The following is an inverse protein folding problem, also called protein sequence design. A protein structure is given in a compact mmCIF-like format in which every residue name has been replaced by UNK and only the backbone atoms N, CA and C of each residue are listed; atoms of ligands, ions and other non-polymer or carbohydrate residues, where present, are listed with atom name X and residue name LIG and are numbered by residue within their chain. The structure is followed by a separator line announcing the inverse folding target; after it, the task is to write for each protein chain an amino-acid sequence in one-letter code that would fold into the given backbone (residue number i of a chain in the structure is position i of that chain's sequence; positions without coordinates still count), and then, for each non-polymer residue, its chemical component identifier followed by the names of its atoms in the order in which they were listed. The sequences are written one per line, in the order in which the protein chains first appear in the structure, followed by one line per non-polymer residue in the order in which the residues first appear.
data_IF_882860488687
#
_entry.id   IF_882860488687
#
_cell.length_a   1.000
_cell.length_b   1.000
_cell.length_c   1.000
_cell.angle_alpha   90.00
_cell.angle_beta   90.00
_cell.angle_gamma   90.00
#
_symmetry.space_group_name_H-M   'P 1'
#
loop_
_entity.id
_entity.type
_entity.pdbx_description
1 polymer ?
#
# COMPACT_ATOMS: atom_id res chain seq x y z
N UNK A 1 13.43 13.36 18.14
CA UNK A 1 14.49 12.14 17.02
C UNK A 1 13.78 12.52 16.05
N UNK A 2 14.68 12.70 15.02
CA UNK A 2 14.71 13.17 13.72
C UNK A 2 13.35 11.75 12.61
N UNK A 3 13.09 12.26 11.65
CA UNK A 3 12.11 11.68 10.92
C UNK A 3 12.42 10.42 10.60
N UNK A 4 13.58 10.85 9.41
CA UNK A 4 14.42 9.61 8.78
C UNK A 4 15.08 8.83 9.72
N UNK A 5 15.16 8.38 11.21
CA UNK A 5 15.23 8.04 12.11
C UNK A 5 14.35 6.91 12.88
N UNK A 6 12.63 7.97 12.98
CA UNK A 6 11.60 7.20 12.97
C UNK A 6 10.97 6.09 11.82
N UNK A 7 11.25 6.57 10.65
CA UNK A 7 10.72 6.02 9.57
C UNK A 7 12.10 4.91 9.47
N UNK A 8 12.88 4.74 9.76
CA UNK A 8 13.67 3.38 9.74
C UNK A 8 13.22 2.70 11.00
N UNK A 9 13.15 3.53 11.74
CA UNK A 9 12.56 2.42 13.29
C UNK A 9 11.03 1.48 12.99
N UNK A 10 10.24 2.53 12.21
CA UNK A 10 8.89 2.35 11.47
C UNK A 10 9.39 0.68 10.86
N UNK A 11 10.00 0.58 9.56
CA UNK A 11 10.34 -0.15 9.36
C UNK A 11 10.90 -1.62 9.50
N UNK A 12 12.18 -1.55 10.63
CA UNK A 12 12.56 -2.54 11.30
C UNK A 12 11.59 -3.14 12.11
N UNK A 13 10.71 -2.23 12.37
CA UNK A 13 9.35 -2.68 13.98
C UNK A 13 8.47 -3.51 12.85
N UNK A 14 8.19 -3.16 11.36
CA UNK A 14 6.89 -4.13 10.38
C UNK A 14 7.82 -5.05 10.57
N UNK A 15 9.30 -4.81 9.98
CA UNK A 15 9.83 -6.49 9.85
C UNK A 15 9.75 -7.51 10.29
N UNK A 16 10.28 -7.31 11.81
CA UNK A 16 10.13 -8.28 12.46
C UNK A 16 8.69 -8.53 13.75
N UNK A 17 7.49 -8.31 12.91
CA UNK A 17 6.63 -7.92 13.84
C UNK A 17 5.69 -9.33 12.94
N UNK A 18 5.81 -10.48 13.80
CA UNK A 18 4.68 -12.09 12.96
C UNK A 18 4.02 -11.14 12.00
N UNK A 19 2.99 -9.99 12.42
CA UNK A 19 1.31 -10.59 10.79
C UNK A 19 2.22 -9.26 9.98
N UNK A 20 3.26 -8.65 10.36
CA UNK A 20 3.89 -7.65 9.18
C UNK A 20 4.87 -7.73 8.28
N UNK A 21 5.61 -9.05 8.86
CA UNK A 21 7.01 -9.46 8.70
C UNK A 21 6.47 -10.47 7.34
N UNK A 22 5.63 -10.85 6.70
CA UNK A 22 5.20 -11.09 5.67
C UNK A 22 5.59 -10.15 4.22
N UNK A 23 5.93 -8.67 4.16
CA UNK A 23 5.92 -7.72 3.44
C UNK A 23 7.51 -7.38 3.53
N UNK A 24 8.42 -7.72 4.46
CA UNK A 24 9.58 -7.58 4.90
C UNK A 24 10.55 -7.17 3.35
N UNK A 25 10.13 -8.44 2.67
CA UNK A 25 10.84 -7.94 0.86
C UNK A 25 10.67 -7.09 0.46
N UNK A 26 9.07 -6.94 0.47
CA UNK A 26 8.49 -5.45 0.12
C UNK A 26 9.12 -3.82 0.14
N UNK A 27 9.63 -3.98 1.80
CA UNK A 27 10.01 -2.98 2.54
C UNK A 27 11.20 -2.76 2.35
N UNK A 28 12.22 -3.83 1.53
CA UNK A 28 13.52 -3.67 0.86
C UNK A 28 13.75 -3.30 -0.67
N UNK A 29 12.57 -3.11 -0.84
CA UNK A 29 12.38 -2.83 -2.39
C UNK A 29 12.86 -0.93 -2.56
N UNK A 30 13.32 -0.75 -3.64
CA UNK A 30 13.37 0.59 -3.95
C UNK A 30 14.08 1.93 -2.91
N UNK A 31 13.38 2.96 -2.87
CA UNK A 31 13.93 3.79 -1.90
C UNK A 31 12.87 4.21 -0.68
N UNK A 32 13.11 4.71 0.21
CA UNK A 32 12.09 5.16 1.04
C UNK A 32 12.61 6.61 1.65
N UNK A 33 11.70 7.39 1.64
CA UNK A 33 12.76 8.92 1.48
C UNK A 33 11.86 9.52 2.24
N UNK A 34 12.19 10.42 3.36
CA UNK A 34 11.65 11.72 3.88
C UNK A 34 11.74 13.37 2.84
N UNK A 35 10.91 13.97 2.69
CA UNK A 35 10.59 14.50 1.29
C UNK A 35 10.21 15.73 2.28
N UNK A 36 10.26 17.13 1.91
CA UNK A 36 9.63 18.38 2.39
C UNK A 36 8.55 19.00 1.67
N UNK A 37 8.46 18.40 -0.02
CA UNK A 37 7.45 19.05 -0.56
C UNK A 37 6.28 18.01 -1.23
N UNK A 38 6.45 16.71 0.04
CA UNK A 38 5.13 15.81 -0.23
C UNK A 38 4.24 16.26 1.09
N UNK A 39 2.74 16.54 1.22
CA UNK A 39 1.91 16.89 1.88
C UNK A 39 1.69 15.32 3.04
N UNK A 40 1.56 14.09 2.48
CA UNK A 40 1.42 13.06 3.14
C UNK A 40 2.32 11.90 2.82
N UNK A 41 2.12 10.98 2.25
CA UNK A 41 3.42 9.98 1.48
C UNK A 41 2.44 9.72 0.03
N UNK A 42 3.05 8.60 -0.45
CA UNK A 42 3.25 8.32 -1.99
C UNK A 42 4.45 7.43 -2.14
N UNK A 43 3.80 6.51 -3.35
CA UNK A 43 4.55 5.36 -4.06
C UNK A 43 4.00 5.58 -5.17
N UNK A 44 5.84 5.20 -6.10
CA UNK A 44 5.39 4.73 -7.45
C UNK A 44 5.07 3.49 -7.90
N UNK A 45 4.91 2.95 -6.64
CA UNK A 45 5.24 1.34 -7.38
C UNK A 45 6.51 0.62 -6.72
N UNK A 46 7.67 0.99 -6.62
CA UNK A 46 8.90 0.74 -5.81
C UNK A 46 9.15 1.39 -5.46
N UNK A 47 9.47 3.19 -4.98
CA UNK A 47 9.94 3.74 -4.25
C UNK A 47 8.65 4.42 -3.25
N UNK A 48 9.14 4.97 -2.54
CA UNK A 48 8.60 5.46 -1.40
C UNK A 48 8.42 6.92 -1.20
N UNK A 49 7.74 7.85 -0.97
CA UNK A 49 8.14 8.96 -0.17
C UNK A 49 7.28 9.87 1.04
N UNK A 50 7.79 10.20 1.84
CA UNK A 50 7.03 10.72 3.33
C UNK A 50 7.32 11.92 3.44
N UNK A 51 6.25 12.52 3.54
CA UNK A 51 5.99 14.26 4.14
C UNK A 51 6.75 14.19 5.36
N UNK A 52 7.63 14.65 5.53
CA UNK A 52 8.41 15.79 6.70
C UNK A 52 7.05 16.26 8.19
N UNK A 53 7.02 17.45 7.20
CA UNK A 53 5.60 17.88 8.28
C UNK A 53 4.53 16.59 8.59
N UNK A 54 3.96 15.79 7.61
CA UNK A 54 2.98 14.86 7.95
C UNK A 54 3.29 13.79 9.16
N UNK A 55 4.65 13.41 8.81
CA UNK A 55 5.34 12.22 9.57
C UNK A 55 5.46 13.27 11.16
N UNK A 56 5.42 14.10 11.49
CA UNK A 56 5.58 14.89 12.59
C UNK A 56 4.70 15.37 13.59
N UNK A 57 3.31 15.21 12.66
CA UNK A 57 2.29 15.00 13.72
C UNK A 57 1.67 13.52 13.90
N UNK A 58 2.16 12.60 13.42
CA UNK A 58 1.99 11.05 13.59
C UNK A 58 2.68 10.96 14.95
N UNK A 59 1.51 9.78 15.32
CA UNK A 59 2.28 8.54 16.56
C UNK A 59 3.02 7.95 15.76
N UNK A 60 4.08 7.19 16.59
CA UNK A 60 4.84 5.97 16.16
C UNK A 60 3.84 4.82 15.32
N UNK A 61 2.84 4.31 16.05
CA UNK A 61 1.86 3.41 15.73
C UNK A 61 1.30 3.78 14.33
N UNK A 62 0.92 5.36 14.05
CA UNK A 62 0.61 6.25 13.02
C UNK A 62 1.64 6.20 11.83
N UNK A 63 2.91 6.09 11.79
CA UNK A 63 3.90 5.75 10.97
C UNK A 63 4.09 4.81 10.56
N UNK A 64 4.09 3.30 11.68
CA UNK A 64 4.38 2.34 11.21
C UNK A 64 2.85 1.92 10.43
N UNK A 65 2.11 2.17 10.39
CA UNK A 65 0.55 2.04 9.86
C UNK A 65 0.08 2.81 8.03
N UNK A 66 1.13 3.93 8.17
CA UNK A 66 1.55 4.99 7.21
C UNK A 66 2.58 3.89 6.00
N UNK A 67 4.10 3.66 7.43
CA UNK A 67 4.70 3.09 6.45
C UNK A 67 4.10 1.48 5.70
N UNK A 68 3.15 1.04 6.51
CA UNK A 68 2.67 -0.36 5.95
C UNK A 68 1.34 -0.13 4.83
N UNK A 69 0.82 0.69 4.73
CA UNK A 69 0.18 1.19 3.78
C UNK A 69 0.89 1.69 2.41
N UNK A 70 1.73 2.39 2.64
CA UNK A 70 2.90 2.64 1.13
C UNK A 70 3.03 1.01 0.48
N UNK A 71 3.77 0.38 1.30
CA UNK A 71 4.43 -0.95 0.91
C UNK A 71 2.90 -1.89 0.77
N UNK A 72 1.85 -2.21 0.97
CA UNK A 72 0.49 -2.73 0.42
C UNK A 72 0.16 -2.01 -1.25
N UNK A 73 0.51 -1.18 -1.20
CA UNK A 73 0.30 -0.25 -2.56
C UNK A 73 1.01 -1.32 -3.59
N UNK A 74 2.72 -1.39 -2.99
CA UNK A 74 3.48 -2.45 -4.23
C UNK A 74 2.88 -3.59 -3.77
N UNK A 75 2.94 -4.30 -2.88
CA UNK A 75 2.79 -5.66 -2.71
C UNK A 75 1.35 -6.07 -3.20
N UNK A 76 0.17 -5.18 -3.30
CA UNK A 76 -0.80 -5.63 -4.48
C UNK A 76 -0.94 -5.47 -5.81
N UNK A 77 0.12 -4.48 -6.14
CA UNK A 77 0.46 -4.18 -7.42
C UNK A 77 -0.13 -3.17 -8.05
N UNK A 78 -0.78 -2.45 -7.39
CA UNK A 78 -2.22 -1.43 -7.33
C UNK A 78 -1.59 -0.12 -8.66
N UNK A 79 -0.32 0.32 -8.70
CA UNK A 79 0.32 1.02 -9.78
C UNK A 79 0.00 0.61 -11.42
N UNK A 80 0.60 -1.01 -11.13
CA UNK A 80 0.97 -1.55 -12.36
C UNK A 80 -0.76 -2.24 -13.17
N UNK A 81 -1.69 -2.47 -11.99
CA UNK A 81 -2.26 -3.60 -12.14
C UNK A 81 -3.97 -2.16 -12.52
N UNK A 82 -4.01 -1.24 -11.76
CA UNK A 82 -5.27 -0.11 -12.22
C UNK A 82 -4.71 0.98 -13.02
N UNK A 83 -3.26 0.71 -14.26
CA UNK A 83 -2.91 2.07 -14.49
C UNK A 83 -4.32 2.74 -15.23
N UNK A 84 -5.01 1.87 -16.45
CA UNK A 84 -6.04 1.85 -17.60
C UNK A 84 -7.27 3.01 -16.77
N UNK A 85 -7.48 2.11 -15.66
CA UNK A 85 -8.90 2.42 -14.58
C UNK A 85 -8.74 3.62 -14.39
N UNK A 86 -7.30 4.26 -13.71
CA UNK A 86 -6.67 5.11 -12.79
C UNK A 86 -6.37 6.49 -14.51
N UNK A 87 -6.41 6.35 -15.78
CA UNK A 87 -6.27 6.93 -16.40
C UNK A 87 -7.97 7.44 -17.02
N UNK A 88 -8.89 6.64 -16.60
CA UNK A 88 -10.26 6.77 -16.61
C UNK A 88 -10.80 7.99 -15.10
N UNK A 89 -10.63 7.13 -14.72
CA UNK A 89 -11.11 7.97 -13.00
C UNK A 89 -10.02 7.47 -11.75
N UNK A 90 -8.89 8.84 -11.78
CA UNK A 90 -7.96 8.51 -10.96
C UNK A 90 -8.55 8.72 -9.67
N UNK A 91 -9.74 9.30 -9.42
CA UNK A 91 -9.77 9.30 -8.08
C UNK A 91 -10.59 7.79 -6.99
N UNK A 92 -11.45 7.36 -8.18
CA UNK A 92 -11.98 6.26 -7.90
C UNK A 92 -11.17 5.03 -7.15
N UNK A 93 -10.20 4.97 -8.42
CA UNK A 93 -9.03 4.37 -8.48
C UNK A 93 -8.16 4.22 -6.81
N UNK A 94 -8.08 5.18 -6.74
CA UNK A 94 -6.89 5.96 -5.70
C UNK A 94 -7.87 5.25 -4.27
N UNK A 95 -8.96 6.10 -4.38
CA UNK A 95 -10.02 5.92 -2.75
C UNK A 95 -10.31 4.35 -3.03
N UNK A 96 -10.66 3.19 -4.06
CA UNK A 96 -10.59 1.89 -4.16
C UNK A 96 -9.46 1.16 -3.78
N UNK A 97 -8.26 1.65 -4.09
CA UNK A 97 -7.10 1.09 -3.64
C UNK A 97 -6.95 1.29 -2.12
N UNK A 98 -7.25 2.31 -1.09
CA UNK A 98 -6.99 2.71 -0.13
C UNK A 98 -8.18 2.12 0.67
N UNK A 99 -9.06 1.46 0.67
CA UNK A 99 -10.09 0.79 1.06
C UNK A 99 -9.27 -0.16 1.42
N UNK A 100 -9.03 -1.16 0.40
CA UNK A 100 -8.52 -2.38 -0.20
C UNK A 100 -7.21 -1.89 1.03
N UNK A 101 -6.36 -1.69 0.94
CA UNK A 101 -5.38 -1.22 2.11
C UNK A 101 -5.39 -0.95 3.48
N UNK A 102 -6.59 -0.02 3.65
CA UNK A 102 -7.01 0.12 4.84
C UNK A 102 -7.27 -1.13 5.81
N UNK A 103 -8.17 -1.81 4.79
CA UNK A 103 -9.01 -3.40 5.65
C UNK A 103 -8.01 -3.88 5.58
N UNK A 104 -6.73 -4.34 4.94
CA UNK A 104 -5.68 -5.12 5.97
C UNK A 104 -5.03 -4.85 6.91
N UNK A 105 -4.93 -3.07 7.03
CA UNK A 105 -4.35 -2.90 8.19
C UNK A 105 -5.42 -2.81 8.96
N UNK A 106 -6.25 -2.46 9.46
CA UNK A 106 -7.45 -2.43 10.40
C UNK A 106 -7.89 -3.99 10.74
N UNK A 107 -7.39 -4.87 10.34
CA UNK A 107 -8.26 -6.33 10.49
C UNK A 107 -6.32 -7.13 10.99
N UNK A 108 -5.22 -5.94 11.86
CA UNK A 108 -4.57 -6.64 11.97
C UNK A 108 -5.24 -7.20 13.32
N UNK A 109 -4.67 -8.47 13.86
CA UNK A 109 -5.01 -8.52 15.43
C UNK A 109 -4.32 -7.76 16.53
N UNK A 110 -2.98 -7.11 16.28
CA UNK A 110 -2.52 -5.93 17.34
C UNK A 110 -2.86 -4.77 17.22
N UNK A 111 -3.88 -4.55 16.90
CA UNK A 111 -4.52 -2.78 17.11
C UNK A 111 -3.26 -1.93 17.88
N UNK A 112 -2.57 -2.14 18.20
CA UNK A 112 -1.99 -1.44 19.30
C UNK A 112 -0.53 -1.24 18.71
N UNK A 113 0.11 -1.89 18.15
CA UNK A 113 1.05 -2.03 16.80
C UNK A 113 1.14 -1.39 15.75
N UNK A 114 -0.16 -1.19 15.08
CA UNK A 114 -0.22 -0.39 13.90
C UNK A 114 -1.78 0.62 14.52
N UNK A 115 -1.55 1.56 13.71
CA UNK A 115 -2.81 2.72 13.45
C UNK A 115 -2.91 3.23 12.07
N UNK A 116 -3.81 3.47 12.20
CA UNK A 116 -4.29 4.22 10.43
C UNK A 116 -4.77 5.52 11.00
N UNK A 117 -3.52 6.59 10.42
CA UNK A 117 -3.28 8.04 10.79
C UNK A 117 -5.33 8.57 10.64
N UNK A 118 -5.20 9.95 10.86
CA UNK A 118 -6.60 10.09 11.37
C UNK A 118 -7.23 10.56 9.81
N UNK A 119 -7.82 10.37 8.76
CA UNK A 119 -8.58 10.55 7.50
C UNK A 119 -8.20 9.44 6.77
N UNK A 120 -8.22 8.30 7.39
CA UNK A 120 -7.65 7.18 6.59
C UNK A 120 -9.13 6.66 5.99
N UNK A 121 -9.61 6.44 4.96
CA UNK A 121 -11.07 5.39 4.22
C UNK A 121 -10.98 4.06 4.94
N UNK A 122 -11.68 3.68 5.70
CA UNK A 122 -12.14 2.32 5.91
C UNK A 122 -14.03 2.39 5.82
N UNK A 123 -14.27 1.41 5.60
CA UNK A 123 -15.38 0.85 5.73
C UNK A 123 -15.54 -0.52 5.81
N UNK A 124 -15.85 -1.11 6.90
CA UNK A 124 -16.24 -2.27 7.35
C UNK A 124 -17.04 -3.26 5.88
N UNK A 125 -17.61 -2.45 5.54
CA UNK A 125 -18.62 -3.08 4.07
C UNK A 125 -17.63 -3.94 3.08
N UNK A 126 -16.97 -3.29 2.96
CA UNK A 126 -15.47 -3.31 2.12
C UNK A 126 -14.33 -4.79 2.49
N UNK A 127 -14.85 -5.59 3.70
CA UNK A 127 -14.05 -6.45 4.23
C UNK A 127 -14.02 -7.51 3.30
N UNK A 128 -12.68 -7.64 2.80
CA UNK A 128 -12.02 -8.93 1.74
C UNK A 128 -12.40 -8.24 0.44
N UNK A 129 -12.81 -7.32 0.23
CA UNK A 129 -13.54 -6.69 -1.44
C UNK A 129 -12.36 -6.78 -2.36
N UNK A 130 -12.00 -6.92 -3.64
CA UNK A 130 -11.07 -6.70 -4.57
C UNK A 130 -11.45 -4.90 -4.84
N UNK A 131 -10.57 -4.35 -5.52
CA UNK A 131 -10.09 -2.54 -5.42
C UNK A 131 -11.34 -2.85 -6.64
N UNK A 132 -11.70 -3.17 -7.51
CA UNK A 132 -12.60 -3.32 -8.51
C UNK A 132 -14.14 -3.17 -8.21
N UNK A 133 -14.05 -4.31 -7.08
CA UNK A 133 -15.60 -4.01 -6.62
C UNK A 133 -15.74 -3.05 -5.94
N UNK A 134 -15.11 -2.53 -5.12
CA UNK A 134 -14.88 -1.34 -4.73
C UNK A 134 -15.47 0.06 -5.28
N UNK A 135 -14.56 -0.33 -6.48
CA UNK A 135 -14.89 1.06 -7.49
C UNK A 135 -16.06 0.78 -7.97
N UNK A 136 -16.66 -0.28 -8.45
CA UNK A 136 -17.88 -0.62 -9.09
C UNK A 136 -18.49 0.21 -7.82
N UNK A 137 -18.81 -0.28 -6.61
CA UNK A 137 -19.72 0.34 -5.59
C UNK A 137 -19.79 1.76 -5.30
N UNK A 138 -18.50 2.23 -5.35
CA UNK A 138 -18.71 3.89 -5.71
C UNK A 138 -19.02 4.72 -6.40
N UNK A 139 -18.83 3.78 -7.99
CA UNK A 139 -19.84 4.40 -9.38
C UNK A 139 -21.02 4.50 -9.08
N UNK A 140 -21.45 2.96 -8.58
CA UNK A 140 -23.02 3.04 -8.55
C UNK A 140 -23.78 3.97 -7.42
N UNK A 141 -23.27 4.11 -6.29
CA UNK A 141 -23.37 4.96 -5.24
C UNK A 141 -23.55 6.49 -5.81
N UNK A 142 -21.97 7.15 -6.49
CA UNK A 142 -22.39 8.38 -8.10
C UNK A 142 -23.55 8.41 -8.21
N UNK A 143 -23.81 7.30 -8.81
CA UNK A 143 -25.27 7.65 -9.95
C UNK A 143 -26.48 7.27 -9.30
N UNK A 144 -26.69 7.17 -8.25
CA UNK A 144 -27.82 7.15 -6.71
C UNK A 144 -27.35 8.87 -6.50
N UNK A 145 -26.93 9.59 -6.73
CA UNK A 145 -27.20 10.33 -6.07
C UNK A 145 -26.35 10.80 -4.65
N UNK A 146 -25.33 9.88 -4.40
CA UNK A 146 -24.64 9.87 -2.89
C UNK A 146 -22.80 10.08 -3.72
N UNK A 147 -22.56 11.37 -3.54
CA UNK A 147 -20.86 11.30 -3.93
C UNK A 147 -20.53 10.66 -2.90
N UNK A 148 -19.07 9.94 -3.00
CA UNK A 148 -18.25 9.37 -2.39
C UNK A 148 -17.81 10.07 -1.15
N UNK A 149 -17.85 10.29 0.06
CA UNK A 149 -16.89 11.58 1.00
C UNK A 149 -15.68 10.66 1.30
N UNK A 150 -14.72 11.39 1.69
CA UNK A 150 -13.64 11.63 1.67
C UNK A 150 -12.59 11.47 0.44
N UNK A 151 -11.10 11.96 0.41
CA UNK A 151 -10.70 12.62 -0.50
C UNK A 151 -9.41 10.80 -0.27
N UNK A 152 -8.98 10.01 -0.88
CA UNK A 152 -7.55 9.69 -0.50
C UNK A 152 -6.73 10.43 0.28
N UNK A 153 -6.13 9.87 1.48
CA UNK A 153 -4.93 10.87 2.09
C UNK A 153 -3.72 10.70 0.75
N UNK A 154 -3.49 9.80 0.04
CA UNK A 154 -2.50 9.79 -0.55
C UNK A 154 -3.10 10.26 -2.11
N UNK A 155 -2.14 10.59 -2.81
CA UNK A 155 -2.13 11.09 -4.36
C UNK A 155 -0.91 10.08 -4.75
N UNK A 156 -1.27 8.58 -4.88
CA UNK A 156 0.04 8.04 -5.73
C UNK A 156 -0.01 8.17 -7.08
N UNK A 157 1.44 8.04 -7.16
CA UNK A 157 1.59 8.69 -8.76
C UNK A 157 1.50 7.59 -9.65
N UNK A 158 0.18 7.33 -10.21
CA UNK A 158 0.47 6.42 -11.16
C UNK A 158 0.27 6.72 -12.57
N UNK A 159 0.17 8.16 -12.42
CA UNK A 159 0.49 8.57 -13.91
C UNK A 159 2.35 8.81 -14.09
N UNK A 160 3.12 8.36 -13.30
CA UNK A 160 4.40 7.79 -13.32
C UNK A 160 4.58 6.37 -13.93
N UNK A 161 5.34 5.69 -14.49
CA UNK A 161 6.02 4.38 -14.29
C UNK A 161 6.71 4.50 -13.22
N UNK A 162 6.75 3.27 -12.32
CA UNK A 162 7.76 2.68 -11.48
C UNK A 162 9.14 3.28 -11.95
N UNK A 163 9.93 3.99 -10.66
CA UNK A 163 10.95 4.55 -11.43
C UNK A 163 12.01 3.67 -11.25
N UNK A 164 13.28 3.68 -11.86
CA UNK A 164 14.65 3.14 -11.87
C UNK A 164 15.59 3.76 -10.56
N UNK A 165 14.90 5.17 -10.03
CA UNK A 165 15.60 5.01 -8.90
C UNK A 165 16.34 6.64 -9.18
N UNK A 166 16.72 6.86 -10.28
CA UNK A 166 17.19 8.17 -11.02
C UNK A 166 15.79 8.99 -11.69
N UNK A 167 14.33 8.06 -11.46
CA UNK A 167 13.59 9.02 -12.15
C UNK A 167 12.88 8.67 -13.87
N UNK A 168 13.51 7.67 -14.05
CA UNK A 168 13.08 7.48 -15.22
C UNK A 168 12.34 6.40 -15.33
N UNK A 169 11.08 6.67 -16.13
CA UNK A 169 10.09 5.26 -16.16
C UNK A 169 10.56 4.20 -16.87
N UNK A 170 10.04 2.98 -15.91
CA UNK A 170 10.76 1.66 -16.12
C UNK A 170 10.26 1.24 -17.69
N UNK A 171 11.02 0.57 -18.70
CA UNK A 171 10.20 -0.25 -19.59
C UNK A 171 9.06 -1.22 -19.22
N UNK A 172 8.12 -1.99 -20.17
CA UNK A 172 8.16 -3.04 -20.19
C UNK A 172 8.47 -4.39 -19.39
N UNK A 173 9.40 -4.43 -19.69
CA UNK A 173 10.22 -6.02 -19.27
C UNK A 173 10.79 -5.43 -17.82
N UNK A 174 11.39 -4.28 -17.27
CA UNK A 174 11.51 -3.94 -16.14
C UNK A 174 10.41 -4.14 -15.04
N UNK A 175 9.39 -3.66 -15.71
CA UNK A 175 8.04 -3.65 -14.66
C UNK A 175 7.55 -5.35 -14.54
N UNK A 176 7.47 -6.00 -15.79
CA UNK A 176 7.48 -7.52 -15.44
C UNK A 176 8.24 -8.20 -14.71
N UNK A 177 9.57 -7.78 -14.86
CA UNK A 177 10.59 -8.23 -13.88
C UNK A 177 10.41 -7.80 -12.04
N UNK A 178 9.91 -6.93 -12.33
CA UNK A 178 9.59 -5.68 -10.91
C UNK A 178 8.20 -6.70 -10.27
N UNK A 179 7.59 -7.26 -11.12
CA UNK A 179 6.40 -8.20 -10.86
C UNK A 179 6.37 -9.40 -10.00
N UNK A 180 7.68 -9.60 -11.10
CA UNK A 180 8.55 -10.91 -10.40
C UNK A 180 8.78 -10.81 -9.09
N UNK A 181 9.79 -10.02 -9.30
CA UNK A 181 10.76 -9.97 -7.69
C UNK A 181 9.20 -10.03 -6.71
N UNK A 182 8.08 -8.89 -6.84
CA UNK A 182 7.06 -8.61 -5.80
C UNK A 182 6.44 -10.09 -5.25
N UNK A 183 6.65 -10.61 -6.25
CA UNK A 183 5.61 -11.85 -6.19
C UNK A 183 6.35 -12.98 -5.47
N UNK A 184 7.87 -13.22 -6.11
CA UNK A 184 8.95 -13.75 -4.82
C UNK A 184 9.30 -13.27 -3.53
N UNK A 185 8.98 -11.84 -3.14
CA UNK A 185 8.84 -11.77 -1.69
C UNK A 185 7.85 -11.84 -1.17
N UNK A 186 7.06 -11.91 -1.75
CA UNK A 186 5.51 -12.22 -1.23
C UNK A 186 5.72 -13.63 -0.81
N UNK A 187 5.65 -14.96 -1.64
CA UNK A 187 6.26 -15.79 -1.14
C UNK A 187 7.13 -16.41 -0.26
N UNK A 188 8.57 -15.35 0.03
CA UNK A 188 9.44 -15.71 0.86
C UNK A 188 8.71 -15.59 1.98
N UNK A 189 8.07 -14.07 2.10
CA UNK A 189 7.39 -13.46 3.48
C UNK A 189 6.29 -14.38 3.96
N UNK A 190 5.82 -15.05 2.77
CA UNK A 190 4.49 -15.96 3.89
C UNK A 190 5.15 -17.21 4.42
N UNK A 191 5.73 -18.03 3.67
CA UNK A 191 6.90 -18.57 4.83
C UNK A 191 7.16 -18.27 5.85
N UNK A 192 8.03 -16.98 6.11
CA UNK A 192 8.30 -16.36 7.12
C UNK A 192 7.13 -16.14 7.98
N UNK A 193 6.08 -15.60 8.14
CA UNK A 193 4.80 -15.30 8.42
C UNK A 193 4.76 -16.95 8.81
N UNK A 194 4.77 -17.74 8.30
CA UNK A 194 3.94 -18.74 9.01
C UNK A 194 4.70 -19.65 10.11
N UNK A 195 6.04 -19.21 9.83
CA UNK A 195 7.12 -19.72 10.81
C UNK A 195 7.06 -19.16 12.35
N UNK A 196 6.33 -17.71 12.25
CA UNK A 196 6.09 -16.77 13.62
C UNK A 196 4.84 -16.76 13.85
N UNK A 197 4.01 -17.27 13.27
CA UNK A 197 2.51 -17.73 14.09
C UNK A 197 1.39 -16.72 13.07
N UNK A 198 2.40 -16.06 12.26
CA UNK A 198 0.87 -15.02 11.45
C UNK A 198 0.79 -15.44 10.03
N UNK A 199 -0.59 -14.94 9.81
CA UNK A 199 -1.47 -15.12 8.73
C UNK A 199 -0.96 -14.38 7.90
N UNK A 200 -1.27 -15.03 6.40
CA UNK A 200 -1.51 -14.48 5.12
C UNK A 200 -2.81 -13.89 5.15
N UNK A 201 -2.80 -12.67 4.41
CA UNK A 201 -4.16 -11.44 4.16
C UNK A 201 -4.49 -12.57 2.80
N UNK A 202 -5.81 -12.70 2.56
CA UNK A 202 -6.66 -13.20 1.32
C UNK A 202 -6.25 -12.64 0.16
N UNK A 203 -5.80 -10.87 0.41
CA UNK A 203 -5.67 -10.52 -0.92
C UNK A 203 -3.90 -11.32 -1.27
N UNK A 204 -3.27 -11.49 -0.83
CA UNK A 204 -1.92 -11.72 -0.76
C UNK A 204 -2.11 -13.23 -1.35
N UNK A 205 -3.13 -14.21 -0.56
CA UNK A 205 -3.25 -15.23 -1.30
C UNK A 205 -3.84 -15.71 -2.21
N UNK A 206 -4.83 -14.31 -2.72
CA UNK A 206 -5.50 -15.01 -3.98
C UNK A 206 -4.17 -14.29 -5.23
N UNK A 207 -3.72 -13.36 -4.65
CA UNK A 207 -2.65 -12.83 -5.79
C UNK A 207 -1.43 -14.02 -6.21
N UNK A 208 -1.49 -14.85 -5.00
CA UNK A 208 -0.30 -15.96 -5.21
C UNK A 208 -0.57 -17.00 -6.20
N UNK A 209 -1.66 -17.23 -5.99
CA UNK A 209 -2.74 -18.03 -6.55
C UNK A 209 -2.22 -18.09 -8.27
N UNK A 210 -2.18 -19.28 -8.91
CA UNK A 210 -1.28 -19.52 -10.13
C UNK A 210 -2.92 -19.12 -11.08
N UNK A 211 -2.54 -17.73 -11.58
CA UNK A 211 -3.09 -18.05 -12.85
C UNK A 211 -3.93 -19.64 -13.76
N UNK A 212 -4.80 -19.46 -13.77
CA UNK A 212 -5.36 -21.53 -14.36
C UNK A 212 -5.45 -20.71 -15.78
N UNK A 213 -5.03 -20.97 -16.91
CA UNK A 213 -5.27 -20.41 -18.36
C UNK A 213 -6.14 -21.23 -19.02
#
# INVERSE_FOLDING_TARGET
MNQETRLKKAHVALMKHQETALYSGIMMMGSSEVVDDCPTAYTDGVNKRYGRAFLEKLSDEEVRGLVLHENLHIALKHIQRFKKEFNDNPRFVNMSADYVVNDVIMNLNDSHFVRLPEGGLYDSKYHNWSVREVMNDLKDQQKQGNEPQGGSMDEHDFEGSPSDGEGKPMSADEQKALSGKIDRALREGSILAGRLGGNVPRHITKLLEPTID
#
